data_IF_292310253480
#
_entry.id   IF_292310253480
#
_cell.length_a   1.000
_cell.length_b   1.000
_cell.length_c   1.000
_cell.angle_alpha   90.00
_cell.angle_beta   90.00
_cell.angle_gamma   90.00
#
_symmetry.space_group_name_H-M   'P 1'
#
loop_
_entity.id
_entity.type
_entity.pdbx_description
1 polymer ?
#
# COMPACT_ATOMS: atom_id res chain seq x y z
N UNK A 1 19.76 7.52 10.11
CA UNK A 1 20.53 6.85 9.80
C UNK A 1 20.93 6.02 8.96
N UNK A 2 21.60 5.98 7.85
CA UNK A 2 21.29 5.43 6.43
C UNK A 2 20.98 3.87 6.34
N UNK A 3 21.87 3.14 7.72
CA UNK A 3 21.48 1.59 7.66
C UNK A 3 20.24 1.46 8.32
N UNK A 4 19.86 2.23 9.15
CA UNK A 4 18.45 2.19 9.49
C UNK A 4 17.29 2.26 8.27
N UNK A 5 17.45 3.54 7.60
CA UNK A 5 16.43 3.75 5.95
C UNK A 5 16.75 2.32 5.18
N UNK A 6 17.97 1.98 4.73
CA UNK A 6 18.52 1.16 3.83
C UNK A 6 17.58 -0.68 4.59
N UNK A 7 17.66 -1.30 5.54
CA UNK A 7 16.93 -2.14 6.18
C UNK A 7 15.54 -2.28 6.29
N UNK A 8 15.23 -0.92 6.46
CA UNK A 8 13.91 -0.51 5.98
C UNK A 8 13.41 -0.98 5.01
N UNK A 9 13.91 -0.23 3.68
CA UNK A 9 14.30 -0.22 2.34
C UNK A 9 14.11 -1.53 1.81
N UNK A 10 14.75 -2.46 2.60
CA UNK A 10 14.95 -3.68 1.88
C UNK A 10 13.82 -4.69 1.94
N UNK A 11 12.65 -4.11 3.24
CA UNK A 11 12.05 -5.07 3.54
C UNK A 11 10.57 -4.48 2.34
N UNK A 12 10.30 -3.39 2.04
CA UNK A 12 9.43 -2.74 0.61
C UNK A 12 10.13 -3.42 -0.51
N UNK A 13 11.35 -3.71 -0.54
CA UNK A 13 11.91 -4.06 -1.60
C UNK A 13 12.02 -5.90 -2.07
N UNK A 14 11.30 -6.56 -0.78
CA UNK A 14 10.79 -7.64 -0.72
C UNK A 14 9.54 -8.20 -1.10
N UNK A 15 8.86 -7.08 -0.04
CA UNK A 15 7.46 -7.28 -0.65
C UNK A 15 7.08 -7.20 -1.92
N UNK A 16 7.72 -6.31 -2.23
CA UNK A 16 6.78 -5.93 -3.57
C UNK A 16 7.31 -6.91 -4.97
N UNK A 17 8.99 -7.46 -4.81
CA UNK A 17 9.23 -8.98 -5.74
C UNK A 17 8.68 -10.16 -5.61
N UNK A 18 7.91 -10.30 -4.49
CA UNK A 18 6.71 -11.48 -4.55
C UNK A 18 5.46 -11.27 -5.37
N UNK A 19 5.23 -9.73 -5.59
CA UNK A 19 4.08 -9.82 -6.27
C UNK A 19 4.25 -10.25 -7.67
N UNK A 20 3.06 -11.37 -7.98
CA UNK A 20 2.77 -11.91 -9.40
C UNK A 20 2.21 -11.16 -10.14
N UNK A 21 2.26 -10.15 -10.97
CA UNK A 21 1.44 -9.21 -12.21
C UNK A 21 0.65 -10.13 -12.99
N UNK A 22 1.25 -11.16 -13.26
CA UNK A 22 0.68 -11.96 -14.38
C UNK A 22 1.43 -13.64 -14.00
N UNK A 23 1.35 -14.30 -15.39
CA UNK A 23 1.76 -15.39 -15.70
C UNK A 23 3.29 -15.40 -15.97
N UNK A 24 3.93 -16.14 -14.71
CA UNK A 24 5.52 -15.65 -14.55
C UNK A 24 6.75 -14.53 -14.17
N UNK A 25 5.27 -13.44 -14.31
CA UNK A 25 5.66 -11.86 -14.01
C UNK A 25 5.51 -11.73 -12.87
N UNK A 26 6.62 -11.13 -12.29
CA UNK A 26 6.68 -10.68 -11.03
C UNK A 26 7.11 -9.09 -11.24
N UNK A 27 6.63 -8.14 -10.27
CA UNK A 27 6.93 -7.33 -10.05
C UNK A 27 8.44 -7.02 -9.61
N UNK A 28 9.18 -6.21 -10.30
CA UNK A 28 11.14 -5.58 -9.86
C UNK A 28 11.05 -5.05 -8.98
N UNK A 29 10.83 -5.54 -7.49
CA UNK A 29 10.90 -4.34 -6.44
C UNK A 29 11.92 -3.56 -6.72
N UNK A 30 13.33 -3.95 -6.91
CA UNK A 30 14.08 -3.09 -6.85
C UNK A 30 14.27 -1.56 -7.63
N UNK A 31 13.56 -1.93 -8.78
CA UNK A 31 13.09 -0.73 -9.65
C UNK A 31 11.98 -0.06 -9.31
N UNK A 32 11.44 -0.60 -8.77
CA UNK A 32 10.05 0.18 -8.24
C UNK A 32 9.70 0.70 -6.78
N UNK A 33 11.31 0.66 -6.50
CA UNK A 33 11.75 0.66 -4.38
C UNK A 33 11.26 2.09 -4.70
N UNK A 34 11.77 3.30 -4.69
CA UNK A 34 11.49 4.62 -4.71
C UNK A 34 9.92 4.85 -5.07
N UNK A 35 9.17 4.67 -5.73
CA UNK A 35 7.45 4.69 -5.84
C UNK A 35 6.83 4.23 -4.46
N UNK A 36 7.32 3.07 -4.50
CA UNK A 36 6.77 1.69 -3.88
C UNK A 36 6.74 2.50 -1.78
N UNK A 37 8.21 3.07 -1.72
CA UNK A 37 8.43 3.71 -0.66
C UNK A 37 7.50 4.76 -0.37
N UNK A 38 7.44 5.96 -1.52
CA UNK A 38 6.81 7.40 -1.64
C UNK A 38 4.94 6.55 -1.23
N UNK A 39 4.64 5.74 -1.40
CA UNK A 39 3.49 4.78 -1.43
C UNK A 39 3.06 4.60 -0.09
N UNK A 40 3.66 3.87 0.46
CA UNK A 40 4.03 3.34 1.96
C UNK A 40 4.00 4.89 2.87
N UNK A 41 5.09 5.47 2.57
CA UNK A 41 4.76 7.13 3.63
C UNK A 41 3.93 7.69 3.28
N UNK A 42 3.47 7.85 1.93
CA UNK A 42 2.47 9.09 1.79
C UNK A 42 0.93 8.75 2.26
N UNK A 43 0.86 7.00 2.00
CA UNK A 43 -0.79 7.02 2.48
C UNK A 43 -0.71 7.50 3.99
N UNK A 44 0.49 6.54 4.95
CA UNK A 44 0.39 6.75 6.68
C UNK A 44 0.07 8.34 6.79
N UNK A 45 1.05 8.74 6.22
CA UNK A 45 1.01 10.12 6.33
C UNK A 45 -0.20 11.16 6.21
N UNK A 46 -1.02 10.65 5.36
CA UNK A 46 -2.30 11.76 4.96
C UNK A 46 -2.81 10.85 5.74
N UNK A 47 -2.72 9.84 6.55
CA UNK A 47 -3.96 8.87 7.53
C UNK A 47 -3.90 10.00 8.23
N UNK A 48 -2.63 10.04 8.71
CA UNK A 48 -2.05 10.95 10.45
C UNK A 48 -2.79 12.01 10.28
N UNK A 49 -2.78 13.21 9.51
CA UNK A 49 -3.39 14.17 8.78
C UNK A 49 -4.48 14.18 8.97
N UNK A 50 -5.31 13.05 8.57
CA UNK A 50 -6.87 13.22 8.32
C UNK A 50 -7.34 12.68 9.79
N UNK A 51 -6.71 12.16 10.83
CA UNK A 51 -6.54 11.76 12.49
C UNK A 51 -6.78 13.23 12.84
N UNK A 52 -5.48 13.64 13.13
CA UNK A 52 -5.43 14.53 13.17
C UNK A 52 -6.52 16.18 13.23
N UNK A 53 -7.01 15.96 11.95
CA UNK A 53 -7.80 16.97 11.79
C UNK A 53 -9.08 16.13 12.23
N UNK A 54 -9.20 15.18 12.30
CA UNK A 54 -10.76 14.97 12.31
C UNK A 54 -10.59 15.03 14.33
N UNK A 55 -9.74 15.28 14.80
CA UNK A 55 -9.69 15.33 16.70
C UNK A 55 -10.82 16.18 16.86
N UNK A 56 -11.52 15.38 17.93
CA UNK A 56 -12.83 16.51 18.67
C UNK A 56 -13.69 16.72 17.57
N UNK A 57 -13.60 16.47 16.65
CA UNK A 57 -14.43 16.31 15.78
C UNK A 57 -15.90 15.51 15.77
N UNK A 58 -16.92 14.93 15.20
CA UNK A 58 -17.77 13.73 15.34
C UNK A 58 -17.42 13.29 14.12
N UNK A 59 -17.69 11.81 14.34
CA UNK A 59 -17.37 11.17 13.05
C UNK A 59 -18.44 10.42 12.50
N UNK A 60 -18.63 11.28 11.47
CA UNK A 60 -19.89 10.95 10.58
C UNK A 60 -19.59 9.55 10.13
N UNK A 61 -20.47 8.85 9.56
CA UNK A 61 -20.68 8.14 9.25
C UNK A 61 -21.67 8.61 7.87
N UNK A 62 -21.24 8.04 6.26
CA UNK A 62 -21.65 8.56 5.57
C UNK A 62 -21.64 7.23 4.36
N UNK A 63 -22.81 6.99 3.81
CA UNK A 63 -23.32 5.25 2.84
C UNK A 63 -22.87 4.55 3.72
N UNK A 64 -22.70 4.09 4.86
CA UNK A 64 -22.59 3.28 5.76
C UNK A 64 -20.98 3.18 5.92
N UNK A 65 -20.41 4.07 6.00
CA UNK A 65 -18.74 3.82 6.05
C UNK A 65 -18.14 4.62 6.87
N UNK A 66 -17.51 4.45 8.26
CA UNK A 66 -16.68 5.47 8.56
C UNK A 66 -15.56 6.03 7.90
N UNK A 67 -15.68 7.23 8.24
CA UNK A 67 -14.45 8.49 7.78
C UNK A 67 -12.90 7.67 7.71
N UNK A 68 -12.65 6.69 7.98
CA UNK A 68 -11.42 5.47 7.70
C UNK A 68 -11.65 4.65 6.94
N UNK A 69 -12.67 3.96 6.90
CA UNK A 69 -13.10 3.17 5.31
C UNK A 69 -13.25 3.77 3.98
N UNK A 70 -13.68 5.44 4.33
CA UNK A 70 -14.07 6.16 3.07
C UNK A 70 -12.64 6.29 2.80
N UNK A 71 -11.44 6.65 3.99
CA UNK A 71 -10.36 7.49 3.21
C UNK A 71 -9.78 6.12 2.45
N UNK A 72 -9.72 5.40 2.99
CA UNK A 72 -9.04 3.38 2.38
C UNK A 72 -9.89 3.46 0.96
N UNK A 73 -10.86 3.84 0.92
CA UNK A 73 -11.69 3.64 -0.57
C UNK A 73 -11.39 4.45 -1.49
N UNK A 74 -11.24 5.92 -0.87
CA UNK A 74 -10.52 6.94 -1.49
C UNK A 74 -9.12 6.89 -2.58
N UNK A 75 -8.67 6.62 -1.23
CA UNK A 75 -6.66 6.39 -2.18
C UNK A 75 -7.22 4.80 -3.14
N UNK A 76 -7.67 3.81 -2.39
CA UNK A 76 -7.98 2.72 -3.39
C UNK A 76 -8.97 3.31 -5.07
N UNK A 77 -9.43 4.35 -5.23
CA UNK A 77 -10.36 4.67 -5.83
C UNK A 77 -9.67 5.39 -6.67
N UNK A 78 -9.02 6.09 -6.49
CA UNK A 78 -7.82 7.42 -7.21
C UNK A 78 -6.63 6.12 -7.69
N UNK A 79 -6.36 5.28 -7.60
CA UNK A 79 -5.12 4.37 -8.23
C UNK A 79 -5.79 3.26 -8.95
N UNK A 80 -7.16 2.96 -9.44
CA UNK A 80 -7.94 2.17 -9.84
C UNK A 80 -7.53 1.89 -11.66
N UNK A 81 -6.70 0.94 -12.12
CA UNK A 81 -6.41 0.34 -13.24
C UNK A 81 -6.89 -0.19 -14.32
N UNK A 82 -6.81 -0.77 -15.34
CA UNK A 82 -7.10 -1.96 -15.93
C UNK A 82 -6.56 -1.61 -17.24
N UNK A 83 -5.11 -3.07 -16.96
CA UNK A 83 -3.89 -2.58 -18.21
C UNK A 83 -4.20 -4.22 -18.83
N UNK A 84 -3.65 -3.57 -20.70
CA UNK A 84 -3.75 -4.70 -21.26
C UNK A 84 -2.57 -5.92 -20.98
N UNK A 85 -2.53 -6.97 -21.50
CA UNK A 85 -1.47 -7.85 -21.12
C UNK A 85 0.39 -7.80 -21.28
N UNK A 86 -0.07 -7.18 -22.88
CA UNK A 86 1.12 -6.31 -23.67
C UNK A 86 1.70 -5.31 -22.79
N UNK A 87 0.68 -4.26 -22.19
CA UNK A 87 0.83 -3.31 -21.91
C UNK A 87 1.95 -3.63 -20.20
N UNK A 88 1.49 -4.63 -19.56
CA UNK A 88 1.91 -5.51 -18.43
C UNK A 88 3.40 -5.61 -18.51
N UNK A 89 3.72 -6.21 -19.35
CA UNK A 89 4.77 -6.88 -19.62
C UNK A 89 5.88 -5.73 -20.05
N UNK A 90 5.48 -4.60 -20.97
CA UNK A 90 5.81 -3.61 -20.90
C UNK A 90 6.65 -2.98 -19.38
N UNK A 91 5.51 -2.45 -18.95
CA UNK A 91 5.85 -1.86 -17.72
C UNK A 91 6.22 -2.57 -16.67
N UNK A 92 6.27 -3.55 -16.30
CA UNK A 92 6.91 -4.74 -15.23
C UNK A 92 8.61 -4.59 -15.59
N UNK A 93 9.33 -3.72 -16.76
CA UNK A 93 10.10 -4.01 -17.16
C UNK A 93 11.00 -2.61 -17.18
N UNK A 94 9.73 -1.65 -17.32
CA UNK A 94 10.49 -0.37 -17.46
C UNK A 94 10.02 0.89 -16.80
N UNK A 95 8.81 0.46 -16.26
CA UNK A 95 8.13 1.56 -15.84
C UNK A 95 8.31 1.91 -13.85
N UNK A 96 9.17 2.65 -13.49
CA UNK A 96 9.00 2.77 -12.03
C UNK A 96 8.38 2.71 -10.91
N UNK A 97 7.19 2.51 -11.55
CA UNK A 97 6.06 2.56 -10.85
C UNK A 97 5.30 1.08 -10.44
N UNK A 98 5.24 0.52 -9.67
CA UNK A 98 3.90 -0.94 -9.28
C UNK A 98 2.75 -0.57 -10.25
N UNK A 99 2.74 -1.71 -10.65
CA UNK A 99 0.55 -1.76 -11.21
C UNK A 99 -0.02 -1.74 -10.58
N UNK A 100 -1.39 -0.99 -10.44
CA UNK A 100 -1.74 0.05 -9.97
C UNK A 100 -2.49 -0.68 -8.14
N UNK A 101 -3.08 -1.31 -8.71
CA UNK A 101 -3.30 -2.95 -7.70
C UNK A 101 -2.56 -3.22 -6.30
N UNK A 102 -1.24 -3.45 -6.93
CA UNK A 102 -0.01 -3.04 -6.19
C UNK A 102 0.32 -1.67 -5.09
N UNK A 103 0.03 -0.73 -5.86
CA UNK A 103 0.13 0.39 -5.35
C UNK A 103 -0.96 1.00 -4.23
N UNK A 104 -1.99 -0.09 -4.43
CA UNK A 104 -3.02 -0.62 -3.69
C UNK A 104 -2.77 -0.92 -2.57
N UNK A 105 -2.66 -2.32 -2.68
CA UNK A 105 -2.52 -3.33 -1.89
C UNK A 105 -1.23 -3.41 -1.20
N UNK A 106 -0.14 -3.40 -2.02
CA UNK A 106 0.81 -3.27 -0.81
C UNK A 106 1.32 -2.36 0.12
N UNK A 107 0.93 -1.22 0.36
CA UNK A 107 1.03 -0.39 1.30
C UNK A 107 -0.08 -0.25 2.12
N UNK A 108 -1.35 -0.71 2.13
CA UNK A 108 -2.55 -0.66 2.61
C UNK A 108 -2.71 -2.13 3.48
N UNK A 109 -1.64 -3.23 2.94
CA UNK A 109 -1.54 -4.55 3.97
C UNK A 109 -0.55 -4.31 4.59
N UNK A 110 0.50 -2.84 5.23
CA UNK A 110 0.98 -2.91 5.96
C UNK A 110 0.31 -1.71 6.99
N UNK A 111 -0.57 -1.84 7.06
CA UNK A 111 -1.12 -0.98 7.64
C UNK A 111 -2.55 -1.57 8.81
N UNK A 112 -2.33 -1.60 10.31
CA UNK A 112 -2.82 -2.07 11.13
C UNK A 112 -4.63 -1.61 10.95
N UNK A 113 -4.26 0.01 10.64
CA UNK A 113 -5.41 0.59 10.76
C UNK A 113 -6.24 0.31 9.74
N UNK A 114 -5.79 -0.38 8.39
CA UNK A 114 -7.01 -0.57 7.22
C UNK A 114 -7.71 -2.10 8.62
N UNK A 115 -6.15 -3.35 8.25
CA UNK A 115 -7.30 -3.86 9.48
C UNK A 115 -8.36 -4.04 10.11
N UNK A 116 -8.05 -2.64 11.13
CA UNK A 116 -9.35 -2.34 12.17
C UNK A 116 -10.38 -1.88 11.28
N UNK A 117 -10.17 -0.69 10.39
CA UNK A 117 -11.01 -0.35 9.73
C UNK A 117 -12.57 -1.30 8.98
N UNK A 118 -11.47 -2.47 8.28
CA UNK A 118 -12.48 -3.49 7.69
C UNK A 118 -12.64 -5.18 8.71
N UNK A 119 -11.96 -4.83 9.58
CA UNK A 119 -12.47 -6.17 10.81
C UNK A 119 -11.35 -7.41 10.38
N UNK A 120 -10.27 -6.81 9.36
CA UNK A 120 -9.14 -8.17 8.99
C UNK A 120 -8.56 -8.35 9.98
N UNK A 121 -8.45 -10.05 9.89
CA UNK A 121 -8.11 -11.11 10.70
C UNK A 121 -6.17 -11.18 10.82
N UNK A 122 -5.92 -11.62 11.40
CA UNK A 122 -4.73 -12.42 11.30
C UNK A 122 -4.83 -13.80 10.18
N UNK A 123 -4.09 -13.32 9.34
CA UNK A 123 -4.16 -14.63 8.19
C UNK A 123 -5.05 -14.05 6.90
N UNK A 124 -5.71 -13.12 7.26
CA UNK A 124 -6.63 -12.56 5.64
C UNK A 124 -5.26 -11.70 4.99
N UNK A 125 -5.53 -11.83 3.67
CA UNK A 125 -4.79 -12.08 2.50
C UNK A 125 -3.93 -10.27 2.61
N UNK A 126 -4.59 -9.38 3.41
CA UNK A 126 -4.28 -7.95 3.42
C UNK A 126 -3.66 -7.38 4.97
N UNK A 127 -3.60 -8.50 5.49
CA UNK A 127 -2.85 -8.75 6.74
C UNK A 127 -1.55 -9.13 7.10
N UNK A 128 -0.24 -8.42 6.41
CA UNK A 128 0.74 -8.71 6.69
C UNK A 128 1.14 -9.16 8.27
N UNK A 129 1.93 -10.06 8.58
CA UNK A 129 2.46 -10.40 9.74
C UNK A 129 3.69 -9.25 10.26
N UNK A 130 3.57 -8.96 11.46
CA UNK A 130 4.36 -7.83 12.01
C UNK A 130 5.86 -7.91 12.10
N UNK A 131 5.70 -8.92 12.01
CA UNK A 131 7.58 -9.59 11.54
C UNK A 131 7.98 -9.22 9.92
N UNK A 132 7.34 -9.23 9.14
CA UNK A 132 7.41 -8.63 7.79
C UNK A 132 6.82 -7.45 6.96
N UNK A 133 5.82 -6.71 8.11
CA UNK A 133 5.30 -5.39 7.60
C UNK A 133 6.29 -4.39 7.40
N UNK A 134 6.08 -3.93 6.27
CA UNK A 134 6.84 -2.35 5.86
C UNK A 134 6.26 -1.63 6.77
N UNK A 135 7.18 -1.19 7.69
CA UNK A 135 7.58 0.51 8.41
C UNK A 135 8.22 1.42 8.23
N UNK A 136 8.34 2.25 7.40
CA UNK A 136 9.57 3.59 7.47
C UNK A 136 9.57 4.30 8.71
N UNK A 137 8.58 4.55 9.31
CA UNK A 137 8.58 5.69 10.04
C UNK A 137 7.56 5.40 10.85
#
# INVERSE_FOLDING_TARGET
DARLYTDRASVVERQYSEYKAGDSLYVNGKLTLGENLADVVGVSVALEAMERTLKGKPRRIVNGFTPEQRFFLAYAQARRSNIRPEQLKLMIRTDPHSPGQFRINGPLSNMPEFARAFGCKPGDVMVRPDSVRARIW
#
